data_IF_131786645175
#
_entry.id   IF_131786645175
#
_cell.length_a   1.000
_cell.length_b   1.000
_cell.length_c   1.000
_cell.angle_alpha   90.00
_cell.angle_beta   90.00
_cell.angle_gamma   90.00
#
_symmetry.space_group_name_H-M   'P 1'
#
loop_
_entity.id
_entity.type
_entity.pdbx_description
1 polymer ?
#
# COMPACT_ATOMS: atom_id res chain seq x y z
N UNK A 1 -22.50 -40.57 -52.93
CA UNK A 1 -21.99 -39.34 -52.13
C UNK A 1 -22.38 -39.11 -51.21
N UNK A 2 -21.27 -38.77 -50.06
CA UNK A 2 -21.34 -38.46 -48.80
C UNK A 2 -20.97 -37.11 -48.61
N UNK A 3 -21.33 -36.39 -47.95
CA UNK A 3 -21.76 -35.24 -47.46
C UNK A 3 -20.26 -34.54 -46.71
N UNK A 4 -19.48 -33.80 -46.24
CA UNK A 4 -18.82 -33.31 -45.00
C UNK A 4 -19.58 -33.05 -43.94
N UNK A 5 -19.06 -33.22 -43.14
CA UNK A 5 -19.49 -32.52 -41.56
C UNK A 5 -18.60 -31.65 -41.24
N UNK A 6 -19.13 -30.28 -41.46
CA UNK A 6 -18.16 -29.38 -40.72
C UNK A 6 -19.07 -29.11 -39.03
N UNK A 7 -18.03 -29.66 -37.88
CA UNK A 7 -18.41 -29.03 -36.84
C UNK A 7 -17.76 -27.90 -36.54
N UNK A 8 -18.64 -26.69 -36.32
CA UNK A 8 -18.14 -25.26 -35.40
C UNK A 8 -17.87 -25.86 -34.04
N UNK A 9 -16.04 -25.36 -33.81
CA UNK A 9 -15.46 -25.36 -33.03
C UNK A 9 -16.37 -23.74 -32.15
N UNK A 10 -17.29 -23.91 -31.20
CA UNK A 10 -17.61 -22.62 -30.61
C UNK A 10 -16.70 -22.42 -29.41
N UNK A 11 -16.46 -20.84 -29.14
CA UNK A 11 -15.59 -21.08 -28.16
C UNK A 11 -16.53 -20.76 -27.14
N UNK A 12 -15.81 -21.24 -25.59
CA UNK A 12 -16.69 -21.64 -24.86
C UNK A 12 -17.01 -20.35 -23.70
N UNK A 13 -17.92 -19.71 -23.75
CA UNK A 13 -18.44 -18.38 -22.79
C UNK A 13 -17.84 -18.33 -21.69
N UNK A 14 -17.58 -17.24 -21.47
CA UNK A 14 -16.87 -16.88 -19.76
C UNK A 14 -17.90 -17.47 -18.70
N UNK A 15 -18.93 -17.92 -18.81
CA UNK A 15 -19.80 -18.66 -17.79
C UNK A 15 -19.14 -20.35 -18.02
N UNK A 16 -18.91 -20.67 -18.70
CA UNK A 16 -18.57 -21.86 -18.98
C UNK A 16 -17.21 -22.64 -18.27
N UNK A 17 -16.48 -21.32 -19.10
CA UNK A 17 -15.01 -20.96 -18.40
C UNK A 17 -14.95 -20.86 -16.58
N UNK A 18 -15.95 -20.12 -16.19
CA UNK A 18 -16.01 -20.03 -14.59
C UNK A 18 -16.55 -21.09 -13.72
N UNK A 19 -17.44 -21.91 -14.77
CA UNK A 19 -17.91 -23.45 -14.06
C UNK A 19 -16.92 -24.10 -14.19
N UNK A 20 -16.05 -24.74 -15.31
CA UNK A 20 -14.78 -25.26 -15.21
C UNK A 20 -13.72 -24.48 -13.98
N UNK A 21 -13.88 -23.43 -13.75
CA UNK A 21 -12.36 -23.06 -13.05
C UNK A 21 -12.85 -23.78 -11.58
N UNK A 22 -14.69 -23.38 -11.39
CA UNK A 22 -14.82 -23.74 -9.69
C UNK A 22 -14.93 -25.07 -9.66
N UNK A 23 -15.40 -26.00 -10.60
CA UNK A 23 -15.29 -27.60 -10.30
C UNK A 23 -13.99 -27.91 -10.46
N UNK A 24 -13.00 -27.16 -11.05
CA UNK A 24 -11.58 -27.50 -11.28
C UNK A 24 -10.87 -27.86 -9.51
N UNK A 25 -11.52 -26.32 -9.04
CA UNK A 25 -10.73 -26.13 -7.68
C UNK A 25 -11.97 -27.08 -6.51
N UNK A 26 -13.20 -27.15 -6.73
CA UNK A 26 -13.80 -28.29 -5.97
C UNK A 26 -13.43 -29.60 -5.95
N UNK A 27 -12.73 -30.48 -7.20
CA UNK A 27 -12.30 -31.80 -7.50
C UNK A 27 -11.14 -31.68 -6.70
N UNK A 28 -10.02 -30.64 -7.00
CA UNK A 28 -8.52 -30.43 -6.27
C UNK A 28 -8.58 -30.19 -4.88
N UNK A 29 -9.83 -29.75 -4.16
CA UNK A 29 -9.91 -29.89 -2.50
C UNK A 29 -10.63 -31.30 -2.19
N UNK A 30 -11.55 -32.47 -3.05
CA UNK A 30 -12.13 -33.28 -2.68
C UNK A 30 -10.97 -34.59 -2.58
N UNK A 31 -9.83 -34.24 -3.84
CA UNK A 31 -8.93 -35.31 -3.90
C UNK A 31 -7.78 -35.19 -2.85
N UNK A 32 -7.58 -34.17 -2.14
CA UNK A 32 -6.75 -34.32 -1.00
C UNK A 32 -6.98 -34.63 0.02
N UNK A 33 -8.63 -35.37 0.21
CA UNK A 33 -9.24 -36.06 1.42
C UNK A 33 -8.69 -37.32 1.88
N UNK A 34 -7.22 -38.04 2.62
CA UNK A 34 -7.23 -39.15 2.54
C UNK A 34 -7.91 -39.14 4.62
N UNK A 35 -9.08 -40.44 4.35
CA UNK A 35 -9.27 -40.52 5.61
C UNK A 35 -8.38 -41.40 6.90
N UNK A 36 -7.98 -40.34 7.51
CA UNK A 36 -7.14 -40.99 8.73
C UNK A 36 -7.83 -40.38 9.82
N UNK A 37 -8.19 -41.03 11.07
CA UNK A 37 -9.05 -40.88 12.22
C UNK A 37 -7.86 -40.86 13.02
N UNK A 38 -8.12 -39.00 13.79
CA UNK A 38 -7.06 -38.96 14.41
C UNK A 38 -6.95 -37.15 14.93
N UNK A 39 -7.53 -36.58 15.38
CA UNK A 39 -7.36 -34.99 16.25
C UNK A 39 -7.40 -34.08 15.17
N UNK A 40 -8.53 -33.13 15.81
CA UNK A 40 -8.95 -32.30 14.42
C UNK A 40 -7.57 -30.86 15.34
N UNK A 41 -6.47 -30.63 14.44
CA UNK A 41 -6.13 -29.76 13.96
C UNK A 41 -6.69 -28.58 13.95
N UNK A 42 -6.56 -27.34 14.40
CA UNK A 42 -7.29 -26.28 13.73
C UNK A 42 -6.59 -25.72 12.58
N UNK A 43 -7.38 -26.00 11.64
CA UNK A 43 -7.00 -25.06 10.25
C UNK A 43 -6.98 -24.12 10.28
N UNK A 44 -6.02 -23.08 10.91
CA UNK A 44 -6.07 -21.77 10.93
C UNK A 44 -6.66 -21.22 9.54
N UNK A 45 -7.90 -21.06 9.25
CA UNK A 45 -7.30 -20.41 7.37
C UNK A 45 -6.67 -18.86 7.48
N UNK A 46 -4.74 -19.22 7.05
CA UNK A 46 -4.44 -18.64 6.86
C UNK A 46 -4.13 -18.73 5.19
N UNK A 47 -5.35 -17.88 4.67
CA UNK A 47 -5.63 -16.56 3.83
C UNK A 47 -5.84 -15.46 3.93
N UNK A 48 -4.89 -15.22 5.34
CA UNK A 48 -4.90 -13.59 5.58
C UNK A 48 -4.83 -13.01 4.28
N UNK A 49 -5.40 -11.55 4.36
CA UNK A 49 -5.96 -10.80 3.29
C UNK A 49 -4.59 -10.43 2.64
N UNK A 50 -3.89 -10.76 1.79
CA UNK A 50 -2.84 -10.71 0.63
C UNK A 50 -3.07 -9.36 -0.26
N UNK A 51 -2.53 -8.74 0.00
CA UNK A 51 -2.04 -7.44 -1.31
C UNK A 51 -1.85 -7.54 -2.36
N UNK A 52 -2.79 -7.26 -3.20
CA UNK A 52 -2.49 -6.93 -4.43
C UNK A 52 -0.99 -6.60 -5.09
N UNK A 53 -0.50 -7.02 -5.76
CA UNK A 53 0.91 -6.79 -6.01
C UNK A 53 0.80 -5.31 -6.99
N UNK A 54 -0.17 -5.74 -7.75
CA UNK A 54 -0.46 -4.29 -8.79
C UNK A 54 -1.22 -3.37 -8.24
N UNK A 55 -2.06 -3.70 -7.12
CA UNK A 55 -3.36 -3.05 -6.66
C UNK A 55 -1.91 -2.11 -5.80
N UNK A 56 -1.17 -2.73 -4.96
CA UNK A 56 -0.16 -1.49 -4.27
C UNK A 56 0.58 -0.77 -5.36
N UNK A 57 1.03 -1.28 -6.58
CA UNK A 57 1.84 -0.35 -7.24
C UNK A 57 1.16 0.79 -7.89
N UNK A 58 -0.31 0.41 -8.41
CA UNK A 58 -0.93 1.95 -8.63
C UNK A 58 -1.56 2.90 -7.93
N UNK A 59 -1.23 2.58 -6.17
CA UNK A 59 -1.34 3.20 -5.21
C UNK A 59 0.02 4.24 -4.94
N UNK A 60 1.30 3.16 -4.97
CA UNK A 60 2.52 3.50 -4.91
C UNK A 60 2.91 4.65 -5.82
N UNK A 61 2.28 4.94 -7.05
CA UNK A 61 2.41 5.81 -8.12
C UNK A 61 2.03 6.36 -8.23
N UNK A 62 0.80 6.65 -7.68
CA UNK A 62 -0.56 8.04 -7.93
C UNK A 62 -0.14 8.99 -8.12
N UNK A 63 0.73 9.42 -7.37
CA UNK A 63 1.54 11.02 -7.78
C UNK A 63 2.79 11.05 -8.42
N UNK A 64 2.90 10.01 -9.25
CA UNK A 64 4.28 9.62 -10.49
C UNK A 64 3.67 9.11 -11.67
N UNK A 65 2.83 10.08 -12.75
CA UNK A 65 2.28 9.70 -13.76
C UNK A 65 2.90 8.91 -14.73
N UNK A 66 4.65 9.00 -15.18
CA UNK A 66 5.66 8.24 -15.72
C UNK A 66 6.32 7.04 -15.60
N UNK A 67 5.04 6.13 -14.02
CA UNK A 67 5.53 4.89 -13.41
C UNK A 67 4.49 4.14 -13.79
N UNK A 68 3.40 4.04 -14.53
CA UNK A 68 2.39 3.57 -15.10
C UNK A 68 2.98 2.15 -16.47
N UNK A 69 3.57 1.40 -15.33
CA UNK A 69 4.10 0.00 -15.83
C UNK A 69 4.36 -1.20 -15.55
N UNK A 70 5.45 -1.85 -15.33
CA UNK A 70 5.89 -3.18 -14.74
C UNK A 70 6.49 -3.05 -13.87
N UNK A 71 5.66 -3.99 -13.08
CA UNK A 71 6.13 -4.08 -10.76
C UNK A 71 7.85 -3.96 -11.45
N UNK A 72 8.76 -3.40 -10.29
CA UNK A 72 9.85 -3.78 -10.01
C UNK A 72 10.46 -4.69 -9.82
N UNK A 73 11.37 -4.97 -9.94
CA UNK A 73 11.99 -6.86 -9.34
C UNK A 73 11.55 -6.59 -8.09
N UNK A 74 11.73 -8.00 -7.02
CA UNK A 74 11.16 -7.92 -6.03
C UNK A 74 9.78 -7.25 -5.23
N UNK A 75 9.13 -6.49 -5.95
CA UNK A 75 8.17 -5.96 -5.11
C UNK A 75 7.32 -6.41 -4.85
N UNK A 76 6.10 -7.76 -5.31
CA UNK A 76 5.70 -8.62 -4.77
C UNK A 76 6.40 -8.94 -3.27
N UNK A 77 7.28 -9.42 -3.50
CA UNK A 77 7.92 -10.05 -1.90
C UNK A 77 8.02 -9.01 -0.74
N UNK A 78 8.04 -7.38 -1.35
CA UNK A 78 7.91 -6.58 -0.60
C UNK A 78 6.54 -6.28 0.11
N UNK A 79 6.20 -6.47 -0.99
CA UNK A 79 4.46 -6.21 -0.41
C UNK A 79 4.11 -7.18 0.47
N UNK A 80 4.39 -8.27 0.39
CA UNK A 80 3.86 -9.54 0.82
C UNK A 80 4.74 -9.79 2.37
N UNK A 81 5.73 -8.57 2.84
CA UNK A 81 6.32 -8.37 4.15
C UNK A 81 5.28 -8.18 5.50
N UNK A 82 5.34 -8.68 6.49
CA UNK A 82 4.60 -8.43 7.56
C UNK A 82 5.35 -7.14 8.06
N UNK A 83 5.05 -5.75 7.87
CA UNK A 83 6.02 -4.47 8.76
C UNK A 83 4.53 -3.94 8.69
N UNK A 84 4.23 -3.67 10.29
CA UNK A 84 3.23 -3.11 10.68
C UNK A 84 3.88 -1.67 10.36
N UNK A 85 2.82 -0.98 9.58
CA UNK A 85 2.57 0.55 9.38
C UNK A 85 1.42 1.27 9.55
N UNK A 86 1.22 2.33 10.41
CA UNK A 86 -0.05 2.88 11.02
C UNK A 86 -0.03 4.52 10.08
N UNK A 87 1.04 5.40 10.43
CA UNK A 87 1.14 6.34 9.83
C UNK A 87 2.00 6.70 8.45
N UNK A 88 1.06 6.19 7.37
CA UNK A 88 1.65 5.98 5.85
C UNK A 88 1.04 7.29 5.20
N UNK A 89 2.24 8.00 4.96
CA UNK A 89 1.59 9.32 4.27
C UNK A 89 1.90 8.72 2.47
N UNK A 90 0.91 9.63 1.89
CA UNK A 90 0.34 9.50 0.34
C UNK A 90 1.58 10.38 -0.42
N UNK A 91 3.37 9.38 -0.27
CA UNK A 91 4.16 9.98 -1.18
C UNK A 91 4.65 8.42 -2.31
N UNK A 92 5.57 8.83 -3.05
CA UNK A 92 5.97 7.97 -4.43
C UNK A 92 6.31 6.77 -3.29
N UNK A 93 5.95 5.54 -3.62
CA UNK A 93 6.69 4.00 -3.15
C UNK A 93 5.79 3.82 -2.39
N UNK A 94 5.07 4.60 -1.45
CA UNK A 94 4.26 4.10 -0.34
C UNK A 94 2.61 3.87 -0.51
N UNK A 95 2.23 2.83 -0.01
CA UNK A 95 0.57 2.47 -0.33
C UNK A 95 0.20 2.34 0.34
N UNK A 96 -1.32 2.30 0.59
CA UNK A 96 -2.00 2.51 1.93
C UNK A 96 -2.59 1.32 2.26
N UNK A 97 -2.81 0.12 1.60
CA UNK A 97 -2.80 -1.08 2.00
C UNK A 97 -1.68 -1.50 2.80
N UNK A 98 -1.04 -0.93 3.34
CA UNK A 98 0.25 -1.38 4.71
C UNK A 98 -0.13 -1.33 5.73
N UNK A 99 -1.46 -0.35 5.98
CA UNK A 99 -1.58 -0.64 7.09
C UNK A 99 -3.03 -1.39 7.45
N UNK A 100 -2.73 -2.47 7.84
CA UNK A 100 -3.58 -3.70 7.74
C UNK A 100 -4.22 -4.39 9.32
N UNK A 101 -2.72 -4.20 10.41
CA UNK A 101 -3.45 -3.96 11.43
C UNK A 101 -3.99 -2.70 12.00
N UNK A 102 -5.32 -3.03 12.22
CA UNK A 102 -6.34 -1.71 13.08
C UNK A 102 -6.69 -1.75 14.17
N UNK A 103 -6.16 -3.07 15.18
CA UNK A 103 -6.43 -2.83 16.27
C UNK A 103 -5.62 -1.93 17.40
N UNK A 104 -4.57 -1.23 17.14
CA UNK A 104 -3.70 0.27 17.28
C UNK A 104 -4.48 1.39 17.28
N UNK A 105 -5.22 1.57 15.93
CA UNK A 105 -5.69 2.33 15.79
C UNK A 105 -7.36 2.15 16.27
N UNK A 106 -8.33 1.41 16.48
CA UNK A 106 -9.60 1.35 17.10
C UNK A 106 -9.70 1.44 18.07
N UNK A 107 -8.79 0.73 18.95
CA UNK A 107 -8.96 0.21 20.65
C UNK A 107 -7.72 1.05 21.47
N UNK A 108 -7.16 1.13 21.08
CA UNK A 108 -5.91 2.08 22.01
C UNK A 108 -5.01 3.13 21.29
N UNK A 109 -5.41 4.00 20.78
CA UNK A 109 -4.78 5.19 19.56
C UNK A 109 -3.50 6.05 20.69
N UNK A 110 -2.31 5.38 20.36
CA UNK A 110 -1.36 5.91 21.30
C UNK A 110 -0.74 6.83 20.21
N UNK A 111 -0.81 7.90 19.25
CA UNK A 111 -0.58 8.37 18.09
C UNK A 111 1.25 8.73 18.24
N UNK A 112 1.81 8.63 19.21
CA UNK A 112 3.09 8.82 19.71
C UNK A 112 3.92 7.21 19.30
N UNK A 113 3.45 6.15 19.93
CA UNK A 113 3.88 5.06 19.48
C UNK A 113 3.56 4.04 17.95
N UNK A 114 2.60 5.03 17.13
CA UNK A 114 2.35 4.49 15.76
C UNK A 114 2.87 5.14 14.89
N UNK A 115 3.36 6.74 14.86
CA UNK A 115 4.17 7.06 14.01
C UNK A 115 5.99 6.74 13.73
N UNK A 116 6.40 6.76 12.72
CA UNK A 116 7.86 6.33 12.53
C UNK A 116 8.64 6.91 13.15
N UNK A 117 9.59 5.96 14.23
CA UNK A 117 10.78 6.85 15.03
C UNK A 117 11.42 7.38 14.24
N UNK A 118 11.82 6.78 12.99
CA UNK A 118 13.22 6.84 12.32
C UNK A 118 14.22 6.34 12.73
N UNK A 119 14.51 5.10 14.08
CA UNK A 119 15.21 4.11 13.92
C UNK A 119 14.95 2.63 13.09
N UNK A 120 14.63 2.66 11.87
CA UNK A 120 13.79 1.55 11.11
C UNK A 120 15.48 1.12 10.54
N UNK A 121 15.27 0.14 10.51
CA UNK A 121 16.53 -1.04 9.60
C UNK A 121 15.98 -0.74 7.86
N UNK A 122 17.53 -0.88 7.49
CA UNK A 122 16.98 -1.54 5.88
C UNK A 122 16.32 -2.25 5.91
N UNK A 123 15.46 -2.70 4.91
CA UNK A 123 14.92 -4.07 4.70
C UNK A 123 15.59 -4.87 3.67
N UNK A 124 16.07 -6.17 4.72
CA UNK A 124 16.80 -7.08 4.21
C UNK A 124 15.99 -7.66 3.09
N UNK A 125 17.09 -8.46 2.45
CA UNK A 125 16.83 -9.17 1.04
C UNK A 125 16.38 -7.57 0.25
N UNK A 126 16.10 -8.14 -1.26
CA UNK A 126 15.57 -7.23 -1.87
C UNK A 126 16.53 -6.68 -3.15
N UNK A 127 17.60 -7.13 -3.52
CA UNK A 127 18.93 -6.95 -4.55
C UNK A 127 18.43 -6.87 -6.12
N UNK A 128 17.24 -6.91 -6.29
CA UNK A 128 16.63 -6.54 -7.38
C UNK A 128 16.33 -5.38 -7.72
N UNK A 129 15.58 -5.16 -6.52
CA UNK A 129 14.83 -3.96 -6.23
C UNK A 129 15.95 -2.55 -5.87
N UNK A 130 16.89 -3.19 -5.17
CA UNK A 130 18.31 -1.76 -4.96
C UNK A 130 19.21 -1.67 -6.07
N UNK A 131 19.52 -2.45 -6.81
CA UNK A 131 19.48 -2.56 -8.88
C UNK A 131 18.72 -2.08 -9.55
N UNK A 132 17.34 -1.79 -9.02
CA UNK A 132 16.67 -1.30 -10.01
C UNK A 132 16.68 0.53 -9.33
N UNK A 133 16.59 0.67 -8.27
CA UNK A 133 16.61 1.63 -7.26
C UNK A 133 17.76 2.53 -7.94
N UNK A 134 18.96 1.73 -7.99
CA UNK A 134 20.49 2.68 -8.38
C UNK A 134 20.30 2.91 -9.98
N UNK A 135 19.89 2.12 -11.10
CA UNK A 135 19.95 2.26 -11.78
C UNK A 135 18.61 3.25 -12.67
N UNK A 136 17.50 3.74 -11.87
CA UNK A 136 16.46 4.47 -12.77
C UNK A 136 17.03 5.82 -12.27
N UNK A 137 17.50 6.33 -13.30
CA UNK A 137 17.33 7.85 -13.36
C UNK A 137 16.86 8.76 -14.36
N UNK A 138 15.38 7.68 -14.68
CA UNK A 138 14.38 8.61 -15.54
C UNK A 138 13.09 8.55 -14.43
N UNK A 139 13.26 8.28 -13.53
CA UNK A 139 12.15 8.24 -12.39
C UNK A 139 12.75 8.71 -10.91
N UNK A 140 13.65 9.92 -10.97
CA UNK A 140 14.37 9.94 -9.77
C UNK A 140 13.41 9.98 -7.79
N UNK A 141 12.03 11.01 -8.43
CA UNK A 141 11.38 10.70 -7.13
C UNK A 141 10.48 9.03 -7.08
N UNK A 142 10.51 8.54 -7.99
CA UNK A 142 10.35 6.88 -7.76
C UNK A 142 11.13 6.38 -7.09
N UNK A 143 12.24 6.89 -7.30
CA UNK A 143 13.63 5.63 -6.93
C UNK A 143 13.62 6.34 -5.53
N UNK A 144 13.66 7.20 -5.32
CA UNK A 144 13.91 7.99 -3.93
C UNK A 144 12.47 7.26 -3.08
N UNK A 145 11.73 7.47 -3.71
CA UNK A 145 9.96 6.86 -2.82
C UNK A 145 10.31 5.22 -2.09
N UNK A 146 11.13 4.26 -3.63
CA UNK A 146 11.15 3.21 -3.08
C UNK A 146 12.24 3.04 -2.05
N UNK A 147 13.62 3.82 -2.28
CA UNK A 147 14.80 3.58 -1.37
C UNK A 147 13.98 4.03 0.03
N UNK A 148 13.37 5.09 0.13
CA UNK A 148 12.44 5.82 1.51
C UNK A 148 11.82 4.25 2.02
N UNK A 149 10.72 3.71 0.81
CA UNK A 149 10.03 2.43 1.29
C UNK A 149 10.58 1.28 2.31
N UNK A 150 12.38 0.88 1.60
CA UNK A 150 12.50 0.08 2.15
C UNK A 150 13.57 0.25 3.36
N UNK A 151 13.88 2.05 4.16
CA UNK A 151 14.65 2.16 5.25
C UNK A 151 15.56 2.82 4.41
N UNK A 152 16.19 3.03 3.35
CA UNK A 152 17.36 3.05 3.08
C UNK A 152 17.13 5.00 2.83
N UNK A 153 17.16 5.14 3.60
CA UNK A 153 16.85 7.30 3.87
C UNK A 153 18.24 7.84 2.85
N UNK A 154 19.13 7.83 3.53
CA UNK A 154 20.47 8.26 2.77
C UNK A 154 20.47 8.39 1.23
N UNK A 155 20.12 6.80 0.51
CA UNK A 155 19.83 6.67 -0.86
C UNK A 155 19.20 7.77 -1.15
N UNK A 156 17.59 7.39 -0.52
CA UNK A 156 16.45 8.45 -0.83
C UNK A 156 16.85 9.92 -1.10
N UNK A 157 17.32 10.21 0.21
CA UNK A 157 17.83 12.12 -0.10
C UNK A 157 18.33 12.53 -1.07
N UNK A 158 19.63 11.26 -1.44
CA UNK A 158 20.60 11.52 -2.68
C UNK A 158 19.54 11.97 -3.86
N UNK A 159 18.77 11.13 -3.93
CA UNK A 159 17.76 10.31 -5.07
C UNK A 159 16.67 12.04 -5.39
N UNK A 160 16.67 12.03 -4.32
CA UNK A 160 15.48 13.53 -4.71
C UNK A 160 15.74 15.00 -5.29
N UNK A 161 14.66 15.03 -6.08
CA UNK A 161 15.24 16.56 -6.77
C UNK A 161 15.00 17.68 -5.80
N UNK A 162 15.26 18.93 -6.19
CA UNK A 162 15.05 19.50 -5.71
C UNK A 162 13.26 19.99 -4.91
N UNK A 163 13.09 20.38 -6.17
CA UNK A 163 11.76 20.45 -6.32
C UNK A 163 10.18 19.10 -5.88
N UNK A 164 10.83 18.40 -5.67
CA UNK A 164 9.98 17.26 -4.60
C UNK A 164 9.66 17.17 -3.46
N UNK A 165 9.00 18.46 -3.44
CA UNK A 165 8.93 18.94 -1.69
C UNK A 165 7.72 18.04 -0.81
N UNK A 166 6.74 17.68 -1.70
CA UNK A 166 6.28 16.39 -0.92
C UNK A 166 7.09 15.15 0.05
N UNK A 167 7.87 14.67 -1.33
CA UNK A 167 8.91 13.49 -0.93
C UNK A 167 9.62 13.76 0.39
N UNK A 168 10.42 14.78 0.13
CA UNK A 168 11.22 15.39 1.34
C UNK A 168 10.40 15.39 3.14
N UNK A 169 9.50 16.30 2.93
CA UNK A 169 8.95 16.31 3.76
C UNK A 169 7.82 14.97 4.24
N UNK A 170 7.82 13.64 3.06
CA UNK A 170 7.67 12.14 3.76
C UNK A 170 8.90 11.54 4.21
N UNK A 171 10.25 12.19 3.99
CA UNK A 171 11.29 11.58 3.82
C UNK A 171 11.84 11.64 5.70
N UNK A 172 11.57 13.15 5.93
CA UNK A 172 11.05 13.69 7.20
C UNK A 172 10.79 12.86 7.72
N UNK A 173 9.57 12.36 7.86
CA UNK A 173 7.89 11.75 8.52
C UNK A 173 8.74 10.39 8.36
N UNK A 174 9.49 9.96 7.61
CA UNK A 174 10.08 8.06 8.19
C UNK A 174 11.02 8.28 8.86
N UNK A 175 12.23 9.45 8.77
CA UNK A 175 13.13 9.69 9.68
C UNK A 175 12.75 9.78 11.24
N UNK A 176 11.41 10.06 11.26
CA UNK A 176 10.83 10.53 12.56
C UNK A 176 10.65 11.70 13.50
N UNK A 177 11.77 13.07 11.90
CA UNK A 177 11.05 14.79 12.10
C UNK A 177 9.99 14.79 11.87
N UNK A 178 8.84 14.08 12.71
CA UNK A 178 7.36 14.23 12.57
C UNK A 178 6.72 16.14 12.20
N UNK A 179 7.25 16.53 13.30
CA UNK A 179 6.81 18.22 13.59
C UNK A 179 7.36 19.07 12.14
N UNK A 180 8.50 18.64 11.63
CA UNK A 180 9.06 19.05 10.43
C UNK A 180 8.23 18.72 9.51
N UNK A 181 8.10 17.38 9.35
CA UNK A 181 7.03 17.07 7.93
C UNK A 181 5.79 17.64 8.04
N UNK A 182 5.36 17.80 9.06
CA UNK A 182 4.07 18.66 9.48
C UNK A 182 4.11 19.98 8.60
N UNK A 183 5.40 20.45 9.27
CA UNK A 183 5.59 21.65 8.81
C UNK A 183 5.62 22.04 7.24
N UNK A 184 6.61 21.02 6.67
CA UNK A 184 6.87 20.93 5.08
C UNK A 184 5.56 21.06 4.48
N UNK A 185 4.57 19.85 4.88
CA UNK A 185 3.28 19.40 4.17
C UNK A 185 2.70 20.88 4.53
N UNK A 186 1.92 21.58 5.79
CA UNK A 186 1.43 22.70 5.86
C UNK A 186 1.73 24.32 4.95
N UNK A 187 3.02 24.31 4.51
CA UNK A 187 3.79 25.15 3.48
C UNK A 187 3.27 24.75 2.25
N UNK A 188 2.90 23.63 1.24
CA UNK A 188 2.49 22.94 0.41
C UNK A 188 1.34 23.83 0.04
N UNK A 189 0.88 24.37 -1.16
CA UNK A 189 -0.22 24.45 -1.99
C UNK A 189 -0.97 23.46 -1.65
N UNK A 190 -2.17 23.75 -1.47
CA UNK A 190 -3.07 22.72 -1.04
C UNK A 190 -3.48 21.31 -2.51
N UNK A 191 -3.56 20.48 -2.32
CA UNK A 191 -3.36 19.23 -3.32
C UNK A 191 -4.10 17.91 -2.12
N UNK A 192 -4.33 17.00 -2.78
CA UNK A 192 -5.39 15.48 -2.59
C UNK A 192 -3.96 15.10 -1.98
N UNK A 193 -2.77 15.14 -1.79
CA UNK A 193 -1.42 14.38 -1.33
C UNK A 193 -1.37 15.03 -0.36
N UNK A 194 -0.98 16.58 -0.36
CA UNK A 194 -0.67 17.43 0.57
C UNK A 194 -1.50 17.34 2.14
N UNK A 195 -2.86 17.21 1.80
CA UNK A 195 -4.24 17.49 2.52
C UNK A 195 -4.10 16.29 3.09
N UNK A 196 -4.57 15.30 2.96
CA UNK A 196 -3.95 14.05 3.22
C UNK A 196 -3.15 13.73 3.96
N UNK A 197 -1.86 14.40 3.60
CA UNK A 197 -0.66 14.21 4.63
C UNK A 197 -0.81 15.33 5.85
N UNK A 198 -1.13 16.06 5.25
CA UNK A 198 -1.31 17.39 6.38
C UNK A 198 -2.71 16.99 7.63
N UNK A 199 -3.55 16.37 7.56
CA UNK A 199 -4.68 15.37 8.00
C UNK A 199 -4.09 14.07 8.54
N UNK A 200 -3.59 13.20 8.24
CA UNK A 200 -2.30 12.38 8.85
C UNK A 200 -1.50 12.98 9.67
N UNK A 201 -0.70 13.83 9.62
CA UNK A 201 0.13 14.17 10.46
C UNK A 201 -0.22 14.73 12.10
N UNK A 202 -1.52 15.97 11.73
CA UNK A 202 -1.74 15.82 13.15
C UNK A 202 -2.38 15.01 13.76
N UNK A 203 -2.71 14.08 13.14
CA UNK A 203 -3.83 12.79 13.46
C UNK A 203 -2.59 12.03 14.65
N UNK A 204 -1.65 11.84 14.06
CA UNK A 204 -0.41 11.04 14.71
C UNK A 204 0.43 11.79 15.79
N UNK A 205 0.44 13.32 15.06
CA UNK A 205 0.95 14.13 16.03
C UNK A 205 0.21 14.59 17.50
N UNK A 206 -1.34 13.63 17.75
CA UNK A 206 -1.99 13.79 18.65
C UNK A 206 -2.93 15.01 18.87
N UNK A 207 -2.93 16.13 17.53
CA UNK A 207 -4.03 16.92 17.34
C UNK A 207 -5.24 16.86 16.63
N UNK A 208 -6.06 15.83 17.27
CA UNK A 208 -7.26 15.13 16.88
C UNK A 208 -8.02 15.94 16.54
N UNK A 209 -8.25 17.62 16.92
CA UNK A 209 -9.54 18.46 16.98
C UNK A 209 -9.30 19.16 15.60
N UNK A 210 -7.78 19.33 15.37
CA UNK A 210 -7.13 20.34 13.80
C UNK A 210 -7.28 18.99 12.91
N UNK A 211 -7.21 17.90 13.23
CA UNK A 211 -6.92 16.60 11.82
C UNK A 211 -8.52 16.19 11.39
N UNK A 212 -9.39 16.53 12.07
CA UNK A 212 -10.62 16.23 11.85
C UNK A 212 -10.94 17.01 10.73
N UNK A 213 -11.24 17.88 10.35
CA UNK A 213 -11.72 18.92 9.31
C UNK A 213 -10.74 18.69 7.52
N UNK A 214 -9.37 18.84 8.20
CA UNK A 214 -8.43 18.13 7.07
C UNK A 214 -8.82 16.87 6.50
N UNK A 215 -8.85 16.01 7.32
CA UNK A 215 -9.21 14.96 7.16
C UNK A 215 -10.54 14.61 6.52
N UNK A 216 -11.82 15.25 6.50
CA UNK A 216 -13.06 15.04 5.76
C UNK A 216 -12.56 15.96 4.72
N UNK A 217 -11.79 17.52 4.33
CA UNK A 217 -11.27 17.79 3.03
C UNK A 217 -10.59 16.58 2.01
N UNK A 218 -9.67 16.09 2.64
CA UNK A 218 -8.70 14.61 1.74
C UNK A 218 -9.79 13.58 1.56
N UNK A 219 -11.02 13.28 2.15
CA UNK A 219 -11.56 12.48 1.82
C UNK A 219 -12.66 12.79 0.64
N UNK A 220 -12.59 13.76 0.77
CA UNK A 220 -13.84 14.53 -0.41
C UNK A 220 -13.09 14.75 -1.71
N UNK A 221 -12.24 15.14 -1.83
CA UNK A 221 -10.69 15.38 -2.96
C UNK A 221 -10.44 14.19 -3.01
N UNK A 222 -10.36 13.07 -2.89
CA UNK A 222 -9.09 11.92 -3.35
C UNK A 222 -10.56 10.75 -3.98
N UNK A 223 -10.16 10.50 -5.25
CA UNK A 223 -11.43 9.75 -5.77
C UNK A 223 -11.17 8.44 -4.77
N UNK A 224 -12.73 7.51 -4.97
CA UNK A 224 -13.20 6.64 -3.87
C UNK A 224 -12.68 5.63 -4.16
N UNK A 225 -12.31 5.35 -5.40
CA UNK A 225 -11.25 4.15 -6.03
C UNK A 225 -10.62 3.81 -5.30
N UNK A 226 -9.77 4.86 -4.99
CA UNK A 226 -8.44 4.81 -4.87
C UNK A 226 -8.23 4.34 -3.51
N UNK A 227 -7.53 3.50 -2.61
CA UNK A 227 -6.83 3.05 -1.82
C UNK A 227 -6.41 4.14 -1.28
N UNK A 228 -5.79 4.94 -1.08
CA UNK A 228 -5.51 6.47 -0.53
C UNK A 228 -7.06 7.34 0.50
N UNK A 229 -8.01 6.95 -0.90
CA UNK A 229 -9.20 7.39 -0.03
C UNK A 229 -9.74 6.66 1.13
N UNK A 230 -9.55 5.09 1.05
CA UNK A 230 -10.05 3.94 2.02
C UNK A 230 -9.64 4.54 3.56
N UNK A 231 -7.84 4.55 3.33
CA UNK A 231 -7.15 5.23 4.42
C UNK A 231 -7.37 6.82 4.54
N UNK A 232 -7.92 7.69 4.00
CA UNK A 232 -8.62 9.08 4.99
C UNK A 232 -9.46 8.74 5.25
N UNK A 233 -10.58 8.13 4.91
CA UNK A 233 -11.58 7.21 5.95
C UNK A 233 -11.44 6.99 6.56
N UNK A 234 -10.73 5.72 6.86
CA UNK A 234 -10.24 5.29 8.15
C UNK A 234 -9.52 6.17 8.87
N UNK A 235 -8.57 7.24 9.02
CA UNK A 235 -8.04 7.73 9.75
C UNK A 235 -9.23 9.15 10.13
N UNK A 236 -9.87 9.14 9.19
CA UNK A 236 -11.11 9.76 9.75
C UNK A 236 -12.14 9.31 10.78
N UNK A 237 -12.22 8.27 10.91
CA UNK A 237 -12.88 7.50 11.46
C UNK A 237 -12.11 7.09 12.98
N UNK A 238 -10.67 7.13 13.02
CA UNK A 238 -10.02 7.22 13.94
C UNK A 238 -10.07 8.63 14.81
N UNK A 239 -10.24 9.56 14.02
CA UNK A 239 -10.13 10.70 14.95
C UNK A 239 -11.63 11.23 15.33
N UNK A 240 -12.94 10.46 14.72
CA UNK A 240 -13.90 10.45 15.52
C UNK A 240 -14.18 9.75 16.70
N UNK A 241 -13.35 8.44 16.88
CA UNK A 241 -13.69 7.87 17.77
C UNK A 241 -12.95 8.23 19.16
N UNK A 242 -11.68 9.37 18.62
CA UNK A 242 -10.49 8.72 19.97
C UNK A 242 -10.76 10.97 20.34
N UNK A 243 -11.59 11.51 19.58
CA UNK A 243 -11.47 12.89 19.79
C UNK A 243 -13.22 13.48 19.60
#
# INVERSE_FOLDING_TARGET
MPSPITTPTTQPSLQDLMVRFLANRSDAALAAVESGEGEVEPHEVAAGFRVDPRAAWTDATTNTPAATGSLPPDWATLVSQPAPAFAVPMAAGNFPQRVRDLHPLLTKFEPAELRPSGTQHPTPGLAGLRSWIAKNTTQPVLAAGLARLIGEFDTAEKLLPADAANEQAALLWHRGRCEEALAGWTAMPDSPAATFNRGMALLFLGRVAEAKPVLTAAVAAIPETSGWNALARLYLSVAEIHG
#
